data_IF_475467977361
#
_entry.id   IF_475467977361
#
_cell.length_a   1.000
_cell.length_b   1.000
_cell.length_c   1.000
_cell.angle_alpha   90.00
_cell.angle_beta   90.00
_cell.angle_gamma   90.00
#
_symmetry.space_group_name_H-M   'P 1'
#
loop_
_entity.id
_entity.type
_entity.pdbx_description
1 polymer ?
#
# COMPACT_ATOMS: atom_id res chain seq x y z
N UNK A 1 7.93 -6.78 23.84
CA UNK A 1 7.86 -5.01 23.04
C UNK A 1 7.92 -4.37 21.78
N UNK A 2 6.59 -4.44 21.09
CA UNK A 2 6.50 -3.93 19.62
C UNK A 2 6.67 -2.40 19.76
N UNK A 3 7.74 -1.60 19.27
CA UNK A 3 7.50 -0.40 19.73
C UNK A 3 6.97 0.23 18.23
N UNK A 4 6.03 0.81 18.61
CA UNK A 4 4.55 1.42 17.93
C UNK A 4 5.13 2.64 17.16
N UNK A 5 6.52 2.45 16.02
CA UNK A 5 6.96 3.09 15.19
C UNK A 5 6.09 3.75 14.34
N UNK A 6 5.98 4.99 13.77
CA UNK A 6 4.98 5.28 12.42
C UNK A 6 5.32 5.20 11.63
N UNK A 7 4.32 5.02 10.96
CA UNK A 7 4.03 4.52 9.32
C UNK A 7 5.19 5.34 8.37
N UNK A 8 4.94 6.92 8.74
CA UNK A 8 6.07 8.18 8.34
C UNK A 8 6.98 8.05 8.43
N UNK A 9 7.80 7.53 9.49
CA UNK A 9 9.42 7.34 10.32
C UNK A 9 9.89 6.12 9.61
N UNK A 10 9.04 5.04 9.08
CA UNK A 10 9.42 4.02 8.45
C UNK A 10 9.78 4.00 6.74
N UNK A 11 8.63 4.73 6.01
CA UNK A 11 8.89 5.39 4.84
C UNK A 11 9.88 6.38 4.47
N UNK A 12 10.36 7.35 5.60
CA UNK A 12 11.17 8.15 5.53
C UNK A 12 12.31 7.10 5.30
N UNK A 13 12.81 6.01 6.40
CA UNK A 13 13.78 5.16 6.59
C UNK A 13 14.10 4.88 5.23
N UNK A 14 12.82 4.19 4.87
CA UNK A 14 13.25 3.46 3.61
C UNK A 14 13.28 4.53 2.06
N UNK A 15 13.12 5.32 2.04
CA UNK A 15 13.59 6.33 0.66
C UNK A 15 14.88 6.85 1.29
N UNK A 16 15.71 6.69 2.43
CA UNK A 16 16.76 7.28 2.77
C UNK A 16 17.66 6.23 2.35
N UNK A 17 17.07 5.25 1.89
CA UNK A 17 17.76 3.51 1.92
C UNK A 17 17.37 3.55 0.55
N UNK A 18 16.91 4.14 -0.20
CA UNK A 18 16.58 3.65 -1.73
C UNK A 18 17.62 4.00 -2.68
N UNK A 19 18.86 3.26 -2.65
CA UNK A 19 19.39 3.25 -3.97
C UNK A 19 19.07 3.46 -5.44
N UNK A 20 18.49 4.45 -5.23
CA UNK A 20 17.33 4.56 -6.74
C UNK A 20 17.65 6.49 -7.50
N UNK A 21 17.70 7.03 -8.32
CA UNK A 21 17.94 8.54 -9.28
C UNK A 21 17.00 8.93 -8.06
N UNK A 22 17.07 10.35 -7.96
CA UNK A 22 16.62 11.32 -7.40
C UNK A 22 15.44 11.95 -8.03
N UNK A 23 14.80 11.25 -9.32
CA UNK A 23 13.35 11.07 -9.78
C UNK A 23 12.67 10.05 -9.70
N UNK A 24 13.65 8.92 -9.25
CA UNK A 24 12.62 7.62 -8.63
C UNK A 24 12.49 7.76 -7.55
N UNK A 25 13.48 8.12 -6.59
CA UNK A 25 13.16 8.43 -5.37
C UNK A 25 11.65 9.39 -5.22
N UNK A 26 11.59 10.76 -5.53
CA UNK A 26 10.83 11.61 -5.70
C UNK A 26 9.18 10.83 -6.16
N UNK A 27 9.36 9.60 -6.95
CA UNK A 27 8.08 9.10 -7.84
C UNK A 27 7.62 8.13 -6.96
N UNK A 28 8.17 7.75 -5.99
CA UNK A 28 8.64 6.42 -4.46
C UNK A 28 7.74 6.94 -3.47
N UNK A 29 8.34 8.65 -3.10
CA UNK A 29 8.06 9.46 -2.37
C UNK A 29 6.47 9.94 -2.55
N UNK A 30 6.46 9.89 -3.60
CA UNK A 30 4.89 10.40 -4.27
C UNK A 30 3.76 9.08 -3.91
N UNK A 31 3.91 8.10 -4.26
CA UNK A 31 3.25 7.16 -4.25
C UNK A 31 2.87 6.44 -2.53
N UNK A 32 3.98 6.48 -1.87
CA UNK A 32 3.95 6.51 -0.52
C UNK A 32 2.90 7.49 0.21
N UNK A 33 2.98 8.66 0.14
CA UNK A 33 2.21 9.44 0.44
C UNK A 33 0.82 9.43 0.50
N UNK A 34 1.06 8.82 -1.03
CA UNK A 34 -0.86 8.58 -1.58
C UNK A 34 -1.15 7.06 -0.78
N UNK A 35 -0.38 6.27 -0.90
CA UNK A 35 -0.93 5.19 0.42
C UNK A 35 -0.90 5.79 2.09
N UNK A 36 -0.35 6.28 2.41
CA UNK A 36 -0.31 6.91 3.62
C UNK A 36 -2.06 7.89 3.98
N UNK A 37 -1.70 8.26 2.89
CA UNK A 37 -3.85 8.85 2.80
C UNK A 37 -5.18 8.01 2.16
N UNK A 38 -4.31 6.77 2.27
CA UNK A 38 -5.73 5.72 1.74
C UNK A 38 -5.93 5.03 2.85
N UNK A 39 -4.50 4.42 3.83
CA UNK A 39 -4.55 4.39 5.38
C UNK A 39 -5.45 4.83 6.20
N UNK A 40 -5.46 6.53 6.26
CA UNK A 40 -5.65 7.16 6.96
C UNK A 40 -7.38 7.25 6.89
N UNK A 41 -7.38 7.05 5.50
CA UNK A 41 -9.05 7.04 5.21
C UNK A 41 -9.73 5.51 5.54
N UNK A 42 -9.04 4.61 4.84
CA UNK A 42 -9.05 3.21 5.92
C UNK A 42 -9.31 3.17 6.96
N UNK A 43 -8.69 3.64 8.01
CA UNK A 43 -8.76 3.56 9.65
C UNK A 43 -9.90 4.21 9.90
N UNK A 44 -10.35 5.90 9.38
CA UNK A 44 -11.46 6.32 9.81
C UNK A 44 -12.92 5.79 9.17
N UNK A 45 -12.61 4.98 8.09
CA UNK A 45 -14.00 3.82 7.88
C UNK A 45 -13.98 2.87 9.23
N UNK A 46 -13.02 2.49 9.41
CA UNK A 46 -13.16 1.16 10.37
C UNK A 46 -13.45 1.23 12.01
N UNK A 47 -12.73 2.59 12.57
CA UNK A 47 -13.08 2.65 14.04
C UNK A 47 -14.22 3.73 14.56
N UNK A 48 -14.95 4.21 13.62
CA UNK A 48 -15.41 6.30 13.64
C UNK A 48 -14.74 7.22 14.28
N UNK A 49 -13.17 6.50 14.19
CA UNK A 49 -12.14 6.97 15.44
C UNK A 49 -11.66 8.38 15.16
N UNK A 50 -11.99 9.22 16.43
CA UNK A 50 -10.96 10.66 15.99
C UNK A 50 -9.99 10.54 15.39
N UNK A 51 -9.17 12.09 15.09
CA UNK A 51 -8.47 12.09 13.60
C UNK A 51 -6.89 12.40 14.02
N UNK A 52 -6.90 11.61 14.85
CA UNK A 52 -5.24 11.67 15.46
C UNK A 52 -4.91 10.36 15.85
N UNK A 53 -5.46 9.32 15.23
CA UNK A 53 -4.86 7.88 15.60
C UNK A 53 -3.85 7.53 14.50
N UNK A 54 -2.76 7.52 15.06
CA UNK A 54 -1.22 7.12 14.45
C UNK A 54 -0.76 6.10 13.35
N UNK A 55 -0.80 6.61 12.24
CA UNK A 55 -0.21 5.31 11.41
C UNK A 55 0.36 4.40 12.39
N UNK A 56 0.11 3.59 12.17
CA UNK A 56 0.75 1.85 12.59
C UNK A 56 0.51 0.90 11.49
N UNK A 57 1.93 0.38 11.54
CA UNK A 57 1.90 -1.08 10.20
C UNK A 57 0.79 -2.00 10.37
N UNK A 58 0.55 -2.25 12.14
CA UNK A 58 -0.60 -3.12 12.40
C UNK A 58 -1.70 -3.23 11.68
N UNK A 59 -2.04 -1.98 10.60
CA UNK A 59 -3.23 -1.59 9.63
C UNK A 59 -3.06 -2.39 8.13
N UNK A 60 -1.74 -2.72 8.11
CA UNK A 60 -1.38 -3.04 6.86
C UNK A 60 -1.58 -4.80 7.02
N UNK A 61 -2.88 -5.20 5.97
CA UNK A 61 -3.18 -6.88 6.36
C UNK A 61 -2.80 -7.61 4.68
N UNK A 62 -3.17 -8.76 4.44
CA UNK A 62 -2.82 -9.39 3.37
C UNK A 62 -3.77 -9.03 2.08
N UNK A 63 -4.73 -7.36 2.63
CA UNK A 63 -6.04 -7.28 1.32
C UNK A 63 -5.34 -6.05 1.04
N UNK A 64 -4.66 -5.21 1.81
CA UNK A 64 -4.20 -3.69 1.60
C UNK A 64 -3.67 -3.25 0.47
N UNK A 65 -3.42 -4.39 -0.58
CA UNK A 65 -3.03 -4.04 -2.28
C UNK A 65 -4.03 -4.05 -3.00
N UNK A 66 -4.74 -5.10 -2.68
CA UNK A 66 -6.26 -4.87 -3.65
C UNK A 66 -6.91 -3.86 -3.15
N UNK A 67 -7.37 -3.35 -1.86
CA UNK A 67 -8.03 -1.87 -1.11
C UNK A 67 -7.60 -0.63 -1.98
N UNK A 68 -5.87 -0.99 -1.77
CA UNK A 68 -5.03 0.52 -2.65
C UNK A 68 -5.46 0.16 -3.96
N UNK A 69 -5.61 -0.54 -4.44
CA UNK A 69 -5.78 -0.56 -6.18
C UNK A 69 -7.29 -0.03 -6.59
N UNK A 70 -8.56 -0.46 -5.27
CA UNK A 70 -9.81 -0.58 -5.80
C UNK A 70 -9.83 1.30 -5.07
N UNK A 71 -9.28 1.73 -4.50
CA UNK A 71 -9.17 3.00 -3.60
C UNK A 71 -8.50 4.14 -4.57
N UNK A 72 -7.44 3.77 -5.42
CA UNK A 72 -6.95 4.38 -6.81
C UNK A 72 -7.71 4.46 -7.79
N UNK A 73 -8.64 3.47 -7.67
CA UNK A 73 -9.49 3.37 -9.18
C UNK A 73 -11.04 4.24 -8.59
N UNK A 74 -11.48 4.62 -7.27
CA UNK A 74 -12.41 5.37 -6.70
C UNK A 74 -11.57 7.36 -6.32
N UNK A 75 -10.68 7.01 -6.74
CA UNK A 75 -9.93 8.60 -6.56
C UNK A 75 -9.75 8.72 -7.65
N UNK A 76 -10.22 8.59 -9.25
CA UNK A 76 -9.79 8.60 -10.36
C UNK A 76 -8.49 9.07 -10.69
N UNK A 77 -7.52 8.20 -9.99
CA UNK A 77 -6.08 8.17 -10.66
C UNK A 77 -5.78 7.52 -12.20
N UNK A 78 -4.77 8.02 -12.56
CA UNK A 78 -4.87 7.29 -14.12
C UNK A 78 -4.15 6.02 -13.62
N UNK A 79 -4.32 4.96 -14.70
CA UNK A 79 -3.68 3.92 -15.29
C UNK A 79 -2.26 3.94 -14.88
N UNK A 80 -1.26 5.01 -15.57
CA UNK A 80 0.03 4.82 -15.27
C UNK A 80 0.40 5.05 -13.58
N UNK A 81 -0.32 6.06 -13.04
CA UNK A 81 -0.04 6.39 -11.63
C UNK A 81 -0.43 5.36 -10.73
N UNK A 82 -1.38 4.03 -11.23
CA UNK A 82 -1.76 2.98 -10.35
C UNK A 82 -0.93 2.04 -10.09
N UNK A 83 -0.09 1.80 -11.84
CA UNK A 83 1.04 0.87 -11.63
C UNK A 83 2.03 1.16 -11.09
N UNK A 84 2.62 2.74 -10.68
CA UNK A 84 3.74 3.69 -10.28
C UNK A 84 3.44 3.30 -9.07
N UNK A 85 2.57 3.97 -7.94
CA UNK A 85 2.19 3.75 -6.89
C UNK A 85 2.00 2.09 -6.39
N UNK A 86 1.59 1.61 -6.84
CA UNK A 86 1.36 -0.16 -6.22
C UNK A 86 2.82 -1.08 -6.57
N UNK A 87 3.92 -0.34 -7.37
CA UNK A 87 5.09 -0.21 -7.43
C UNK A 87 5.78 0.16 -6.29
N UNK A 88 5.96 1.59 -5.60
CA UNK A 88 6.24 2.12 -4.90
C UNK A 88 6.10 1.75 -3.11
N UNK A 89 4.32 0.98 -2.98
CA UNK A 89 4.16 0.50 -2.25
C UNK A 89 4.57 -0.75 -1.72
N UNK A 90 5.27 -1.77 -3.25
CA UNK A 90 5.57 -3.14 -3.19
C UNK A 90 6.66 -3.14 -2.38
N UNK A 91 7.30 -2.05 -3.08
CA UNK A 91 8.69 -1.91 -2.70
C UNK A 91 9.06 -1.73 -1.27
N UNK A 92 8.36 -0.39 -0.68
CA UNK A 92 8.12 -0.12 0.66
C UNK A 92 7.96 -1.64 1.25
N UNK A 93 6.84 -2.45 1.39
CA UNK A 93 6.54 -3.47 1.77
C UNK A 93 7.44 -4.52 1.81
N UNK A 94 8.31 -4.62 0.88
CA UNK A 94 9.50 -5.80 0.74
C UNK A 94 10.40 -5.57 1.84
N UNK A 95 10.57 -4.00 1.71
CA UNK A 95 11.87 -3.51 2.42
C UNK A 95 11.69 -3.83 4.27
N UNK A 96 10.17 -3.48 4.47
CA UNK A 96 9.49 -3.22 5.69
C UNK A 96 9.47 -4.61 6.49
N UNK A 97 9.45 -6.02 5.70
CA UNK A 97 9.42 -7.35 5.60
C UNK A 97 10.61 -7.74 6.14
N UNK A 98 11.72 -7.20 5.62
CA UNK A 98 13.26 -7.60 5.42
C UNK A 98 13.81 -6.86 6.74
N UNK A 99 12.86 -6.00 7.65
CA UNK A 99 13.53 -5.64 8.66
C UNK A 99 12.52 -6.66 9.81
N UNK A 100 11.92 -6.81 9.40
CA UNK A 100 10.38 -7.83 10.16
C UNK A 100 9.48 -6.96 11.07
N UNK A 101 9.38 -5.47 10.30
CA UNK A 101 8.47 -4.34 10.70
C UNK A 101 6.94 -4.68 10.64
N UNK A 102 6.73 -5.83 9.61
CA UNK A 102 5.52 -6.28 9.52
C UNK A 102 4.55 -7.15 10.33
N UNK A 103 3.56 -7.59 10.68
CA UNK A 103 2.85 -8.43 11.68
C UNK A 103 3.58 -9.56 10.93
N UNK A 104 3.83 -10.70 12.32
CA UNK A 104 3.79 -11.85 11.66
C UNK A 104 2.79 -12.88 10.61
N UNK A 105 1.69 -12.52 11.00
CA UNK A 105 0.73 -12.64 10.11
C UNK A 105 0.46 -12.34 8.37
N UNK A 106 1.27 -11.08 8.32
CA UNK A 106 1.58 -10.65 6.97
C UNK A 106 2.01 -11.52 5.90
N UNK A 107 1.96 -11.54 4.90
CA UNK A 107 2.24 -12.27 4.01
C UNK A 107 2.04 -11.39 2.50
N UNK A 108 3.18 -11.07 1.98
CA UNK A 108 3.68 -10.39 0.45
C UNK A 108 2.85 -10.68 -0.22
N UNK A 109 3.05 -12.39 -0.38
CA UNK A 109 3.25 -13.56 -1.40
C UNK A 109 1.62 -13.43 -1.55
N UNK A 110 0.89 -13.66 -0.41
CA UNK A 110 -0.86 -13.81 -0.41
C UNK A 110 -1.23 -12.14 -0.47
N UNK A 111 -0.87 -11.39 -0.39
CA UNK A 111 -1.52 -9.83 -0.92
C UNK A 111 -1.31 -9.96 -2.46
N UNK A 112 -0.31 -9.98 -3.11
CA UNK A 112 0.17 -10.10 -4.74
C UNK A 112 -0.83 -10.88 -5.26
N UNK A 113 -1.31 -11.77 -4.63
CA UNK A 113 -1.89 -13.13 -5.20
C UNK A 113 -3.29 -12.43 -5.15
N UNK A 114 -3.94 -12.15 -3.97
CA UNK A 114 -5.20 -11.24 -4.41
C UNK A 114 -5.43 -10.31 -4.81
N UNK A 115 -3.89 -9.55 -4.98
CA UNK A 115 -4.48 -8.25 -6.37
C UNK A 115 -4.49 -8.58 -7.89
N UNK A 116 -3.64 -10.11 -8.03
CA UNK A 116 -3.78 -10.26 -9.44
C UNK A 116 -5.21 -11.00 -9.38
N UNK A 117 -5.71 -12.01 -8.82
CA UNK A 117 -7.68 -12.24 -8.57
C UNK A 117 -8.29 -11.10 -9.07
N UNK A 118 -7.79 -10.07 -8.29
CA UNK A 118 -8.81 -8.66 -9.21
C UNK A 118 -8.76 -8.50 -10.00
N UNK A 119 -7.58 -8.51 -10.64
CA UNK A 119 -7.19 -8.05 -11.52
C UNK A 119 -7.50 -9.01 -13.27
N UNK A 120 -7.67 -10.09 -12.67
CA UNK A 120 -8.23 -10.88 -13.84
C UNK A 120 -9.91 -11.32 -14.22
N UNK A 121 -10.62 -10.77 -13.00
CA UNK A 121 -12.10 -10.70 -12.83
C UNK A 121 -12.64 -9.73 -14.35
N UNK A 122 -11.73 -8.86 -14.81
CA UNK A 122 -12.37 -7.88 -15.32
C UNK A 122 -12.72 -7.87 -17.06
N UNK A 123 -11.70 -9.78 -17.42
CA UNK A 123 -11.97 -10.67 -18.37
C UNK A 123 -12.71 -11.53 -19.34
N UNK A 124 -13.69 -11.30 -18.80
CA UNK A 124 -15.06 -12.40 -19.86
C UNK A 124 -16.03 -11.36 -20.07
N UNK A 125 -16.12 -10.89 -21.32
CA UNK A 125 -17.67 -10.80 -21.35
C UNK A 125 -18.21 -12.43 -21.80
N UNK A 126 -19.54 -12.31 -20.91
CA UNK A 126 -20.63 -13.62 -21.43
C UNK A 126 -20.66 -13.75 -22.80
N UNK A 127 -21.15 -14.65 -23.76
CA UNK A 127 -21.89 -15.09 -24.71
C UNK A 127 -22.77 -14.98 -24.81
N UNK A 128 -23.31 -13.84 -25.31
CA UNK A 128 -24.91 -13.96 -25.25
C UNK A 128 -25.45 -14.89 -26.31
N UNK A 129 -26.23 -16.26 -25.86
CA UNK A 129 -27.19 -16.98 -26.70
C UNK A 129 -27.55 -16.22 -27.79
#
# INVERSE_FOLDING_TARGET
MSDDKLLSEQIENYLGQLFASPRTQHTYETGLRVFEKFLLEKNKTRKGAAPSVALTLDLIDTDVLQDFQAWLGKNNYSRFSHKTYLASVVAFLNYALSKDWLPETFSLERARAKLKLVTRRSAYPIPRP
#
